data_IF_381301566853
#
_entry.id   IF_381301566853
#
_cell.length_a   1.000
_cell.length_b   1.000
_cell.length_c   1.000
_cell.angle_alpha   90.00
_cell.angle_beta   90.00
_cell.angle_gamma   90.00
#
_symmetry.space_group_name_H-M   'P 1'
#
loop_
_entity.id
_entity.type
_entity.pdbx_description
1 polymer ?
#
# COMPACT_ATOMS: atom_id res chain seq x y z
N UNK A 1 -0.86 10.81 -4.61
CA UNK A 1 -1.41 12.00 -3.45
C UNK A 1 -0.24 11.60 -2.04
N UNK A 2 0.90 12.52 -1.74
CA UNK A 2 1.43 12.24 -0.90
C UNK A 2 0.13 12.40 1.11
N UNK A 3 -1.33 12.55 0.64
CA UNK A 3 -1.58 12.74 1.77
C UNK A 3 -2.63 11.58 2.52
N UNK A 4 -3.18 10.83 1.37
CA UNK A 4 -3.83 9.42 1.37
C UNK A 4 -2.63 8.39 2.20
N UNK A 5 -1.10 8.54 1.48
CA UNK A 5 0.14 7.70 2.27
C UNK A 5 0.25 7.67 3.43
N UNK A 6 0.28 9.31 3.85
CA UNK A 6 0.25 9.64 5.06
C UNK A 6 -0.55 9.07 6.27
N UNK A 7 -1.93 9.32 5.55
CA UNK A 7 -2.91 9.15 6.50
C UNK A 7 -2.79 7.27 7.16
N UNK A 8 -2.73 6.59 6.02
CA UNK A 8 -2.58 5.74 5.96
C UNK A 8 -1.96 4.89 6.84
N UNK A 9 -0.13 5.19 6.77
CA UNK A 9 1.07 5.16 7.89
C UNK A 9 1.18 5.73 9.00
N UNK A 10 0.81 7.14 9.51
CA UNK A 10 0.91 7.59 10.40
C UNK A 10 -0.16 8.34 10.93
N UNK A 11 -1.81 8.57 10.41
CA UNK A 11 -2.49 8.78 10.73
C UNK A 11 -3.37 8.62 11.76
N UNK A 12 -4.62 8.72 11.97
CA UNK A 12 -5.63 8.13 13.05
C UNK A 12 -6.49 8.11 12.50
N UNK A 13 -7.43 6.74 13.08
CA UNK A 13 -8.70 6.52 12.51
C UNK A 13 -9.74 7.47 12.14
N UNK A 14 -9.89 8.31 12.72
CA UNK A 14 -10.46 9.71 12.37
C UNK A 14 -10.55 10.21 11.06
N UNK A 15 -9.00 10.64 11.31
CA UNK A 15 -8.22 11.09 9.55
C UNK A 15 -8.57 10.30 8.17
N UNK A 16 -8.55 8.76 8.83
CA UNK A 16 -9.22 8.01 7.78
C UNK A 16 -10.27 8.18 7.44
N UNK A 17 -11.25 8.79 8.19
CA UNK A 17 -13.03 8.65 8.42
C UNK A 17 -12.92 10.09 7.23
N UNK A 18 -12.36 10.93 7.37
CA UNK A 18 -12.89 12.06 6.94
C UNK A 18 -11.80 11.68 5.53
N UNK A 19 -10.94 11.38 5.47
CA UNK A 19 -10.73 11.06 4.10
C UNK A 19 -11.47 10.23 3.14
N UNK A 20 -12.38 9.07 3.84
CA UNK A 20 -13.47 8.51 3.28
C UNK A 20 -15.07 9.24 2.72
N UNK A 21 -15.29 10.32 3.80
CA UNK A 21 -15.77 11.12 3.45
C UNK A 21 -15.70 12.20 2.33
N UNK A 22 -14.38 12.22 2.38
CA UNK A 22 -13.90 13.62 1.25
C UNK A 22 -13.75 12.80 -0.05
N UNK A 23 -13.25 11.94 -0.11
CA UNK A 23 -12.75 11.30 -1.59
C UNK A 23 -13.76 10.28 -1.87
N UNK A 24 -14.54 8.95 -1.13
CA UNK A 24 -14.97 8.21 -1.16
C UNK A 24 -13.79 7.18 -1.75
N UNK A 25 -14.75 6.04 -1.10
CA UNK A 25 -13.82 4.15 -1.13
C UNK A 25 -13.64 3.96 -2.25
N UNK A 26 -13.93 4.49 -3.75
CA UNK A 26 -13.56 3.70 -4.97
C UNK A 26 -12.31 5.14 -5.03
N UNK A 27 -12.29 5.95 -5.42
CA UNK A 27 -11.38 6.85 -5.48
C UNK A 27 -9.99 6.79 -4.36
N UNK A 28 -10.48 6.39 -3.40
CA UNK A 28 -9.19 5.83 -2.54
C UNK A 28 -8.39 5.34 -3.04
N UNK A 29 -9.36 3.43 -3.28
CA UNK A 29 -9.28 1.89 -4.14
C UNK A 29 -7.77 2.39 -4.91
N UNK A 30 -8.82 3.32 -6.03
CA UNK A 30 -7.64 3.96 -7.05
C UNK A 30 -6.21 4.69 -6.58
N UNK A 31 -6.22 5.52 -6.29
CA UNK A 31 -5.08 6.26 -5.38
C UNK A 31 -4.38 5.31 -4.75
N UNK A 32 -4.53 4.42 -3.82
CA UNK A 32 -3.73 4.01 -3.14
C UNK A 32 -3.04 2.40 -3.93
N UNK A 33 -3.99 1.84 -4.53
CA UNK A 33 -2.75 0.97 -5.91
C UNK A 33 -1.68 1.61 -6.38
N UNK A 34 -1.99 3.23 -6.63
CA UNK A 34 -0.62 3.71 -7.31
C UNK A 34 0.40 4.25 -6.68
N UNK A 35 0.02 4.21 -5.24
CA UNK A 35 1.22 4.55 -4.17
C UNK A 35 2.98 3.90 -4.01
N UNK A 36 4.23 4.75 -4.38
CA UNK A 36 5.15 3.95 -5.15
C UNK A 36 5.26 3.22 -3.78
N UNK A 37 5.10 3.74 -2.22
CA UNK A 37 5.33 2.81 -1.16
C UNK A 37 4.68 2.99 0.31
N UNK A 38 4.26 1.93 0.30
CA UNK A 38 3.81 1.38 1.38
C UNK A 38 4.92 0.75 2.45
N UNK A 39 4.38 0.76 4.03
CA UNK A 39 4.96 -0.42 4.80
C UNK A 39 4.41 -1.40 4.59
N UNK A 40 4.68 -2.94 5.17
CA UNK A 40 3.83 -3.93 5.10
C UNK A 40 2.93 -3.99 5.99
N UNK A 41 2.65 -3.23 7.27
CA UNK A 41 1.20 -3.34 7.65
C UNK A 41 0.28 -2.44 7.15
N UNK A 42 0.41 -1.45 6.63
CA UNK A 42 0.20 -0.83 5.73
C UNK A 42 -0.99 -1.04 4.37
N UNK A 43 0.28 -2.12 3.78
CA UNK A 43 -0.26 -2.93 2.67
C UNK A 43 -1.11 -3.71 3.06
N UNK A 44 -1.16 -4.99 3.98
CA UNK A 44 -1.95 -5.60 4.59
C UNK A 44 -3.18 -5.03 4.57
N UNK A 45 -3.54 -4.12 5.45
CA UNK A 45 -4.39 -3.45 5.82
C UNK A 45 -5.48 -2.79 4.43
N UNK A 46 -4.36 -2.42 3.45
CA UNK A 46 -5.01 -2.06 2.68
C UNK A 46 -5.87 -3.04 1.61
N UNK A 47 -5.04 -4.31 1.61
CA UNK A 47 -5.11 -5.44 0.64
C UNK A 47 -6.41 -5.81 1.27
N UNK A 48 -6.47 -5.92 2.77
CA UNK A 48 -7.69 -6.55 3.26
C UNK A 48 -9.23 -5.60 3.04
N UNK A 49 -8.49 -4.21 3.19
CA UNK A 49 -10.22 -3.29 3.69
C UNK A 49 -10.56 -3.17 2.14
N UNK A 50 -9.77 -3.04 0.76
CA UNK A 50 -10.20 -2.99 -0.22
C UNK A 50 -10.24 -4.30 -1.08
N UNK A 51 -10.44 -5.03 -0.71
CA UNK A 51 -10.71 -6.87 -0.76
C UNK A 51 -9.60 -7.04 -2.20
N UNK A 52 -8.81 -6.52 -2.26
CA UNK A 52 -7.34 -6.70 -2.90
C UNK A 52 -6.40 -7.67 -3.10
N UNK A 53 -5.77 -8.45 -3.80
CA UNK A 53 -4.58 -8.79 -3.75
C UNK A 53 -3.72 -8.08 -3.38
N UNK A 54 -2.60 -8.29 -2.81
CA UNK A 54 -1.10 -7.56 -2.77
C UNK A 54 -0.83 -6.95 -4.11
N UNK A 55 -0.68 -7.68 -5.19
CA UNK A 55 0.43 -7.77 -6.39
C UNK A 55 -0.85 -7.01 -6.88
N UNK A 56 -1.74 -5.78 -6.73
CA UNK A 56 -2.91 -5.26 -7.46
C UNK A 56 -2.08 -3.57 -6.89
N UNK A 57 -1.01 -3.77 -6.23
CA UNK A 57 -0.42 -2.56 -5.63
C UNK A 57 1.12 -2.40 -5.79
N UNK A 58 0.77 -1.16 -6.84
CA UNK A 58 2.08 -0.92 -7.67
C UNK A 58 3.79 -0.99 -6.62
N UNK A 59 3.40 -0.90 -5.24
CA UNK A 59 4.02 -0.96 -4.08
C UNK A 59 4.89 -2.23 -3.76
N UNK A 60 4.04 -2.89 -4.41
CA UNK A 60 4.51 -4.83 -4.15
C UNK A 60 4.92 -5.03 -4.94
N UNK A 61 7.05 -5.68 -4.19
CA UNK A 61 7.48 -6.07 -4.47
C UNK A 61 7.69 -7.64 -4.32
N UNK A 62 7.55 -8.94 -4.68
CA UNK A 62 8.09 -10.12 -5.05
C UNK A 62 9.57 -10.18 -4.71
N UNK A 63 9.83 -9.67 -4.03
CA UNK A 63 11.53 -9.78 -4.27
C UNK A 63 11.81 -11.28 -3.81
N UNK A 64 12.39 -11.95 -4.78
CA UNK A 64 12.69 -13.46 -4.07
C UNK A 64 13.89 -13.01 -3.72
N UNK A 65 14.04 -13.44 -2.31
CA UNK A 65 15.42 -13.64 -1.29
C UNK A 65 15.96 -14.72 -1.84
N UNK A 66 16.51 -14.23 -2.51
CA UNK A 66 17.96 -15.53 -3.27
C UNK A 66 18.47 -14.79 -4.44
N UNK A 67 19.51 -14.02 -4.22
CA UNK A 67 20.98 -14.12 -5.06
C UNK A 67 21.87 -15.17 -4.89
N UNK A 68 21.80 -16.10 -5.57
CA UNK A 68 23.10 -17.33 -5.70
C UNK A 68 23.76 -16.54 -6.09
N UNK A 69 25.11 -16.40 -5.01
CA UNK A 69 26.59 -16.05 -5.64
C UNK A 69 27.05 -16.34 -6.62
N UNK A 70 27.20 -16.47 -8.00
CA UNK A 70 28.43 -16.64 -8.70
C UNK A 70 29.46 -17.34 -7.75
N UNK A 71 29.89 -19.08 -7.92
CA UNK A 71 31.00 -19.57 -7.27
C UNK A 71 31.67 -19.16 -8.77
N UNK A 72 32.62 -18.87 -7.48
CA UNK A 72 33.84 -18.61 -8.50
C UNK A 72 34.60 -19.73 -8.76
N UNK A 73 34.73 -19.92 -10.41
CA UNK A 73 35.40 -20.82 -11.26
C UNK A 73 37.14 -19.93 -11.63
#
# INVERSE_FOLDING_TARGET
MFVIGRVLTRGLYTDWQALKQLYGVERLRHEVTRLRSLDPRTLAFCSVYFDLPKESFRCYSKTPSLSPEPALS
#
